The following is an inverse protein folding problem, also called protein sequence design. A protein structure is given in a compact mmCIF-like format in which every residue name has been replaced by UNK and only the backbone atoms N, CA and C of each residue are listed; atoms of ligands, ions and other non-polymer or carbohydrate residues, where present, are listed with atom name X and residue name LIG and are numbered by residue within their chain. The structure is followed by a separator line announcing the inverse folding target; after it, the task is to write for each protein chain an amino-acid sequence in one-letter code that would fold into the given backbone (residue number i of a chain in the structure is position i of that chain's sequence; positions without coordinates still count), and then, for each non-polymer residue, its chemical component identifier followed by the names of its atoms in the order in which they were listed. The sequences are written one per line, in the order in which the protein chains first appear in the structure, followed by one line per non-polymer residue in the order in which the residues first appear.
data_IF_021652419206
#
_entry.id   IF_021652419206
#
_cell.length_a   1.000
_cell.length_b   1.000
_cell.length_c   1.000
_cell.angle_alpha   90.00
_cell.angle_beta   90.00
_cell.angle_gamma   90.00
#
_symmetry.space_group_name_H-M   'P 1'
#
loop_
_entity.id
_entity.type
_entity.pdbx_description
1 polymer ?
#
# COMPACT_ATOMS: atom_id res chain seq x y z
N UNK A 1 -2.61 2.92 -20.92
CA UNK A 1 -2.78 4.01 -19.62
C UNK A 1 -1.56 4.59 -18.86
N UNK A 2 -0.94 5.45 -18.82
CA UNK A 2 -0.05 5.89 -18.50
C UNK A 2 -0.19 6.18 -16.93
N UNK A 3 1.06 6.53 -16.06
CA UNK A 3 1.27 6.07 -14.86
C UNK A 3 0.70 7.51 -14.37
N UNK A 4 0.43 8.49 -14.72
CA UNK A 4 0.15 9.82 -14.48
C UNK A 4 -1.72 9.67 -14.04
N UNK A 5 -2.17 9.28 -15.34
CA UNK A 5 -3.91 9.00 -15.34
C UNK A 5 -3.98 7.94 -14.50
N UNK A 6 -3.42 6.90 -13.79
CA UNK A 6 -3.46 5.75 -13.25
C UNK A 6 -3.51 6.39 -12.12
N UNK A 7 -2.33 7.77 -11.68
CA UNK A 7 -2.40 8.67 -10.11
C UNK A 7 -3.43 9.38 -9.69
N UNK A 8 -3.77 9.36 -10.95
CA UNK A 8 -4.78 10.98 -10.71
C UNK A 8 -5.97 9.75 -10.37
N UNK A 9 -5.92 8.74 -10.88
CA UNK A 9 -7.49 8.10 -11.20
C UNK A 9 -7.49 7.48 -9.07
N UNK A 10 -6.27 7.16 -8.90
CA UNK A 10 -6.41 6.64 -7.88
C UNK A 10 -6.61 7.81 -6.48
N UNK A 11 -6.06 8.89 -6.85
CA UNK A 11 -6.42 9.91 -5.77
C UNK A 11 -7.68 10.43 -5.96
N UNK A 12 -8.46 10.02 -6.59
CA UNK A 12 -10.20 10.25 -6.87
C UNK A 12 -11.18 9.18 -6.50
N UNK A 13 -10.48 8.46 -5.94
CA UNK A 13 -11.31 7.15 -6.16
C UNK A 13 -12.04 6.98 -5.08
N UNK A 14 -13.19 7.67 -4.73
CA UNK A 14 -13.83 7.54 -3.72
C UNK A 14 -13.26 6.45 -2.54
N UNK A 15 -13.85 5.25 -3.48
CA UNK A 15 -13.21 3.78 -2.32
C UNK A 15 -11.73 4.01 -1.15
N UNK A 16 -10.62 4.60 -2.10
CA UNK A 16 -9.51 4.76 -1.46
C UNK A 16 -10.19 5.81 0.22
N UNK A 17 -10.91 6.52 -0.12
CA UNK A 17 -11.40 7.46 0.96
C UNK A 17 -12.39 6.36 2.49
N UNK A 18 -12.97 5.92 1.79
CA UNK A 18 -13.65 4.63 2.55
C UNK A 18 -12.95 3.61 3.36
N UNK A 19 -12.16 3.06 2.14
CA UNK A 19 -11.03 1.95 3.13
C UNK A 19 -9.94 2.94 4.44
N UNK A 20 -9.98 4.05 3.56
CA UNK A 20 -8.94 4.90 5.19
C UNK A 20 -9.48 4.71 6.31
N UNK A 21 -11.12 5.21 6.04
CA UNK A 21 -11.85 5.04 6.87
C UNK A 21 -12.00 3.55 7.50
N UNK A 22 -12.19 2.76 6.84
CA UNK A 22 -12.68 1.20 7.31
C UNK A 22 -11.57 0.09 7.74
N UNK A 23 -10.86 0.20 6.78
CA UNK A 23 -9.30 -0.51 7.39
C UNK A 23 -8.19 0.47 7.80
N UNK A 24 -7.44 1.32 6.80
CA UNK A 24 -6.43 1.95 7.06
C UNK A 24 -5.82 2.58 6.23
N UNK A 25 -5.24 3.73 6.82
CA UNK A 25 -4.77 5.15 5.78
C UNK A 25 -3.62 4.44 5.07
N UNK A 26 -3.10 4.56 3.59
CA UNK A 26 -2.69 4.31 2.59
C UNK A 26 -2.30 5.49 1.53
N UNK A 27 -0.85 6.10 1.67
CA UNK A 27 -0.36 7.09 0.74
C UNK A 27 0.66 6.53 -0.51
N UNK A 28 0.10 6.78 -1.80
CA UNK A 28 1.18 6.16 -2.74
C UNK A 28 1.75 7.30 -3.75
N UNK A 29 2.84 7.37 -3.71
CA UNK A 29 3.63 8.46 -3.86
C UNK A 29 4.26 7.91 -4.98
N UNK A 30 4.72 8.55 -6.60
CA UNK A 30 5.24 8.23 -7.87
C UNK A 30 6.68 9.09 -7.85
N UNK A 31 7.90 8.67 -7.52
CA UNK A 31 8.59 9.35 -7.46
C UNK A 31 9.82 8.68 -9.32
N UNK A 32 11.22 9.18 -9.41
CA UNK A 32 11.59 8.84 -10.10
C UNK A 32 12.32 7.28 -10.26
N UNK A 33 12.82 6.98 -9.17
CA UNK A 33 13.32 5.25 -9.14
C UNK A 33 12.60 4.04 -8.60
N UNK A 34 11.37 4.43 -7.47
CA UNK A 34 10.35 4.04 -7.13
C UNK A 34 8.92 4.44 -6.52
N UNK A 35 8.07 3.62 -6.43
CA UNK A 35 6.81 3.58 -6.46
C UNK A 35 6.96 3.14 -4.58
N UNK A 36 6.60 4.60 -4.05
CA UNK A 36 6.60 4.41 -2.58
C UNK A 36 5.14 4.56 -1.92
N UNK A 37 4.69 3.40 -1.20
CA UNK A 37 3.70 3.08 -0.38
C UNK A 37 3.85 3.28 1.13
N UNK A 38 3.01 3.85 1.63
CA UNK A 38 3.17 4.57 3.03
C UNK A 38 1.72 4.21 3.85
N UNK A 39 1.86 3.05 4.72
CA UNK A 39 0.69 2.56 5.55
C UNK A 39 0.95 2.83 6.84
N UNK A 40 -0.27 4.06 7.36
CA UNK A 40 -0.63 4.36 8.47
C UNK A 40 -0.97 3.31 9.44
N UNK A 41 -0.28 2.28 10.19
CA UNK A 41 -0.58 0.72 10.96
C UNK A 41 -0.61 1.52 12.70
N UNK A 42 -1.48 2.78 13.24
CA UNK A 42 -1.87 2.97 13.99
C UNK A 42 -2.27 2.29 14.69
N UNK A 43 -1.80 2.00 16.45
CA UNK A 43 -1.95 1.20 17.65
C UNK A 43 -2.67 -0.35 17.49
N UNK A 44 -2.02 -1.45 16.52
CA UNK A 44 -1.83 -2.26 16.79
C UNK A 44 -1.14 -3.15 17.76
N UNK A 45 -2.16 -3.38 18.83
CA UNK A 45 -1.30 -4.32 20.26
C UNK A 45 -0.56 -5.83 19.89
N UNK A 46 -0.83 -5.72 18.63
CA UNK A 46 -0.54 -7.42 18.00
C UNK A 46 0.20 -7.28 16.73
N UNK A 47 1.34 -6.90 16.59
CA UNK A 47 1.89 -6.10 15.70
C UNK A 47 2.26 -7.60 14.53
N UNK A 48 1.47 -8.38 13.33
CA UNK A 48 1.63 -8.61 12.72
C UNK A 48 1.03 -8.18 11.38
N UNK A 49 1.89 -7.63 10.30
CA UNK A 49 1.58 -7.01 9.36
C UNK A 49 2.11 -8.32 8.63
N UNK A 50 1.73 -8.10 7.23
CA UNK A 50 2.58 -8.88 5.97
C UNK A 50 2.34 -8.37 4.51
N UNK A 51 3.14 -8.08 3.81
CA UNK A 51 3.06 -7.22 2.52
C UNK A 51 3.16 -8.64 1.65
N UNK A 52 2.00 -8.87 0.83
CA UNK A 52 2.49 -9.86 -0.49
C UNK A 52 2.16 -9.41 -1.44
N UNK A 53 2.70 -9.49 -2.97
CA UNK A 53 2.98 -9.09 -3.99
C UNK A 53 2.50 -10.02 -5.04
N UNK A 54 1.54 -9.89 -5.78
CA UNK A 54 1.40 -10.18 -6.91
C UNK A 54 1.46 -10.02 -8.09
N UNK A 55 1.41 -10.13 -9.08
CA UNK A 55 1.75 -10.04 -10.85
C UNK A 55 1.74 -8.05 -10.73
N UNK A 56 0.51 -7.61 -10.35
CA UNK A 56 -0.21 -6.10 -10.73
C UNK A 56 -0.47 -5.78 -8.90
N UNK A 57 -0.22 -6.00 -8.20
CA UNK A 57 -1.18 -5.60 -7.15
C UNK A 57 0.03 -6.10 -5.69
N UNK A 58 0.13 -5.06 -5.12
CA UNK A 58 0.29 -4.67 -4.04
C UNK A 58 -0.64 -5.16 -2.96
N UNK A 59 -0.32 -5.92 -1.65
CA UNK A 59 -1.31 -6.51 -0.76
C UNK A 59 -0.53 -6.47 0.96
N UNK A 60 -1.61 -5.14 1.07
CA UNK A 60 -0.97 -5.24 2.85
C UNK A 60 -2.39 -5.46 3.64
N UNK A 61 -1.81 -6.59 4.39
CA UNK A 61 -2.56 -7.19 5.49
C UNK A 61 -1.99 -6.71 6.84
N UNK A 62 -2.80 -6.39 7.70
CA UNK A 62 -2.50 -6.14 9.41
C UNK A 62 -3.74 -7.11 10.36
N UNK A 63 -3.15 -7.68 10.73
CA UNK A 63 -3.54 -8.64 11.83
C UNK A 63 -4.15 -7.96 13.29
N UNK A 64 -5.24 -7.26 13.61
CA UNK A 64 -5.67 -6.79 15.06
C UNK A 64 -6.28 -8.29 15.42
N UNK A 65 -6.61 -7.46 16.94
CA UNK A 65 -6.77 -8.78 17.75
C UNK A 65 -8.58 -8.85 17.95
N UNK A 66 -9.42 -7.94 17.05
CA UNK A 66 -11.08 -8.08 16.58
C UNK A 66 -10.75 -8.67 14.93
N UNK A 67 -10.08 -8.23 14.14
CA UNK A 67 -9.85 -8.38 12.56
C UNK A 67 -8.73 -8.01 12.02
N UNK A 68 -9.03 -8.94 10.47
CA UNK A 68 -7.93 -8.47 9.31
C UNK A 68 -8.27 -7.92 8.63
N UNK A 69 -7.73 -6.37 8.76
CA UNK A 69 -7.88 -5.35 7.86
C UNK A 69 -7.00 -5.54 6.35
N UNK A 70 -7.42 -5.54 5.68
CA UNK A 70 -6.39 -5.36 4.09
C UNK A 70 -6.48 -4.35 3.50
N UNK A 71 -5.76 -3.78 2.47
CA UNK A 71 -5.52 -2.96 1.54
C UNK A 71 -4.74 -3.32 0.40
N UNK A 72 -5.45 -3.13 -0.59
CA UNK A 72 -4.99 -3.47 -2.17
C UNK A 72 -4.68 -2.00 -2.90
N UNK A 73 -3.32 -2.78 -3.65
CA UNK A 73 -3.17 -1.15 -4.25
C UNK A 73 -2.60 -2.00 -5.84
N UNK A 74 -3.16 -1.65 -6.76
CA UNK A 74 -3.46 -2.22 -8.06
C UNK A 74 -2.21 -1.29 -9.02
N UNK A 75 -1.42 -1.80 -9.56
CA UNK A 75 -0.03 -0.83 -10.40
C UNK A 75 -0.45 -1.43 -12.39
N UNK A 76 -0.41 -0.23 -12.77
CA UNK A 76 -0.69 -0.18 -14.15
C UNK A 76 0.95 -0.86 -14.86
N UNK A 77 1.88 -1.68 -14.19
CA UNK A 77 2.42 -2.07 -14.75
C UNK A 77 2.92 -3.66 -13.87
N UNK A 78 3.14 -4.73 -14.30
CA UNK A 78 3.76 -5.88 -13.42
C UNK A 78 5.22 -5.09 -12.06
N UNK A 79 4.72 -5.60 -10.88
CA UNK A 79 5.37 -5.11 -10.09
C UNK A 79 6.25 -6.46 -9.22
N UNK A 80 5.70 -7.96 -9.60
CA UNK A 80 5.80 -9.21 -9.20
C UNK A 80 7.65 -9.18 -9.44
N UNK A 81 8.39 -8.69 -10.30
CA UNK A 81 9.61 -8.72 -10.99
C UNK A 81 10.03 -7.44 -10.44
N UNK A 82 9.21 -7.17 -9.61
CA UNK A 82 10.52 -5.90 -9.45
C UNK A 82 11.53 -5.83 -7.77
N UNK A 83 12.34 -5.11 -7.32
CA UNK A 83 12.86 -4.99 -6.25
C UNK A 83 12.11 -4.18 -5.34
N UNK A 84 11.61 -5.13 -3.99
CA UNK A 84 10.84 -4.68 -2.88
C UNK A 84 10.91 -4.51 -1.99
N UNK A 85 11.39 -3.49 -1.13
CA UNK A 85 11.65 -3.57 0.54
C UNK A 85 10.74 -2.85 1.32
N UNK A 86 10.57 -3.16 2.26
CA UNK A 86 9.61 -2.75 3.41
C UNK A 86 10.54 -2.06 4.33
N UNK A 87 9.87 -1.07 5.23
CA UNK A 87 10.28 -0.71 6.29
C UNK A 87 9.72 -0.05 6.93
N UNK A 88 9.56 -0.59 8.45
CA UNK A 88 9.00 -0.03 9.75
C UNK A 88 9.18 1.27 10.41
N UNK A 89 8.74 2.47 10.64
CA UNK A 89 9.47 3.38 11.32
C UNK A 89 8.04 4.05 11.98
N UNK A 90 8.35 3.57 13.22
CA UNK A 90 6.91 3.87 14.36
C UNK A 90 6.12 3.12 13.99
N UNK A 91 5.05 4.00 13.74
CA UNK A 91 3.61 3.10 13.02
C UNK A 91 3.43 3.60 11.49
N UNK A 92 4.37 3.61 10.72
CA UNK A 92 4.13 3.61 9.50
C UNK A 92 5.04 2.58 8.57
N UNK A 93 4.43 2.07 7.63
CA UNK A 93 5.09 1.14 6.77
C UNK A 93 5.33 1.35 5.66
N UNK A 94 6.47 1.83 5.41
CA UNK A 94 6.77 2.24 3.72
C UNK A 94 7.31 0.92 3.04
N UNK A 95 6.50 0.86 1.81
CA UNK A 95 7.09 0.16 1.02
C UNK A 95 7.32 0.81 -0.15
N UNK A 96 8.87 0.16 -0.92
CA UNK A 96 9.06 0.71 -1.96
C UNK A 96 9.39 -0.38 -3.07
N UNK A 97 8.71 -0.01 -4.03
CA UNK A 97 8.47 -0.61 -5.35
C UNK A 97 9.26 -0.20 -6.53
N UNK A 98 10.85 -0.81 -6.43
CA UNK A 98 11.80 0.15 -7.63
C UNK A 98 11.18 -0.12 -9.05
N UNK A 99 11.59 0.81 -9.64
CA UNK A 99 11.08 0.88 -11.29
C UNK A 99 12.16 0.07 -11.82
#
# INVERSE_FOLDING_TARGET
MDFDNWMKAYSQDPFTSYLDFTAFRVDVYNTENAYIIEALIDHCQSNEYMVTVKEYELVIRLLTEKEQLERKIYFPIPIHTKTIQSTMNRDILEVKVFK
#
